data_IF_012835484775
#
_entry.id   IF_012835484775
#
_cell.length_a   1.000
_cell.length_b   1.000
_cell.length_c   1.000
_cell.angle_alpha   90.00
_cell.angle_beta   90.00
_cell.angle_gamma   90.00
#
_symmetry.space_group_name_H-M   'P 1'
#
loop_
_entity.id
_entity.type
_entity.pdbx_description
1 polymer ?
#
# COMPACT_ATOMS: atom_id res chain seq x y z
N UNK A 1 9.53 -4.47 9.48
CA UNK A 1 8.41 -4.12 7.98
C UNK A 1 8.77 -5.44 6.72
N UNK A 2 7.85 -5.83 6.24
CA UNK A 2 8.17 -6.28 5.29
C UNK A 2 7.44 -5.71 4.11
N UNK A 3 8.27 -5.60 3.06
CA UNK A 3 7.32 -4.94 1.79
C UNK A 3 7.57 -5.88 0.70
N UNK A 4 6.41 -5.65 -0.22
CA UNK A 4 5.61 -6.31 -0.94
C UNK A 4 5.58 -5.74 -2.49
N UNK A 5 6.82 -5.97 -3.66
CA UNK A 5 6.49 -5.25 -4.99
C UNK A 5 5.39 -5.61 -5.56
N UNK A 6 4.60 -4.91 -6.30
CA UNK A 6 3.57 -5.16 -7.00
C UNK A 6 3.48 -4.55 -8.30
N UNK A 7 2.61 -4.69 -9.25
CA UNK A 7 2.53 -3.99 -10.84
C UNK A 7 1.28 -3.15 -10.49
N UNK A 8 0.65 -3.17 -9.67
CA UNK A 8 -0.48 -1.61 -9.54
C UNK A 8 -0.93 -2.14 -8.58
N UNK A 9 -0.53 -0.95 -7.44
CA UNK A 9 -1.00 -0.82 -6.13
C UNK A 9 -2.11 -0.37 -6.10
N UNK A 10 -2.51 -0.11 -6.86
CA UNK A 10 -4.10 0.81 -7.16
C UNK A 10 -5.15 -1.18 -7.40
N UNK A 11 -5.09 -1.80 -7.49
CA UNK A 11 -5.25 -3.36 -7.50
C UNK A 11 -5.03 -3.82 -6.49
N UNK A 12 -3.31 -3.70 -5.84
CA UNK A 12 -3.06 -4.69 -5.12
C UNK A 12 -3.82 -4.07 -3.66
N UNK A 13 -3.87 -2.64 -3.41
CA UNK A 13 -4.85 -1.86 -2.88
C UNK A 13 -6.36 -2.08 -2.42
N UNK A 14 -7.08 -2.79 -3.39
CA UNK A 14 -8.25 -2.83 -3.39
C UNK A 14 -8.16 -4.36 -2.55
N UNK A 15 -7.83 -5.42 -3.72
CA UNK A 15 -7.30 -6.62 -3.32
C UNK A 15 -7.14 -6.96 -1.68
N UNK A 16 -6.44 -6.19 -0.94
CA UNK A 16 -6.02 -6.07 0.45
C UNK A 16 -7.68 -5.21 1.24
N UNK A 17 -7.80 -4.93 0.66
CA UNK A 17 -9.31 -3.65 1.37
C UNK A 17 -10.78 -5.31 1.75
N UNK A 18 -10.65 -5.66 0.10
CA UNK A 18 -11.88 -7.10 0.37
C UNK A 18 -11.24 -8.13 1.09
N UNK A 19 -9.94 -8.37 1.34
CA UNK A 19 -9.58 -9.17 2.50
C UNK A 19 -9.60 -8.87 4.07
N UNK A 20 -9.68 -7.67 4.49
CA UNK A 20 -9.75 -7.20 5.59
C UNK A 20 -8.91 -6.03 6.24
N UNK A 21 -8.00 -6.27 5.23
CA UNK A 21 -6.90 -5.79 6.30
C UNK A 21 -7.37 -4.11 6.31
N UNK A 22 -6.57 -3.20 7.20
CA UNK A 22 -7.11 -2.32 7.69
C UNK A 22 -5.47 -1.09 7.08
N UNK A 23 -5.59 -0.09 6.39
CA UNK A 23 -4.63 0.88 6.20
C UNK A 23 -3.95 1.37 6.80
N UNK A 24 -3.29 2.07 7.14
CA UNK A 24 -2.69 3.05 8.14
C UNK A 24 -2.72 3.98 7.53
N UNK A 25 -3.16 5.52 8.10
CA UNK A 25 -2.94 6.64 7.69
C UNK A 25 -1.97 7.81 7.96
N UNK A 26 -0.79 7.38 7.42
CA UNK A 26 0.17 8.02 7.69
C UNK A 26 -0.21 9.65 7.04
N UNK A 27 0.26 10.55 7.69
CA UNK A 27 0.62 11.96 6.81
C UNK A 27 1.37 11.77 5.46
N UNK A 28 0.32 12.28 4.36
CA UNK A 28 0.85 12.76 3.34
C UNK A 28 0.23 11.50 2.25
N UNK A 29 -0.70 10.46 2.80
CA UNK A 29 -1.34 9.23 1.93
C UNK A 29 -2.91 10.40 1.58
N UNK A 30 -3.08 9.27 0.68
CA UNK A 30 -3.86 9.73 -0.14
C UNK A 30 -5.42 8.93 0.85
N UNK A 31 -6.52 8.85 -0.13
CA UNK A 31 -7.50 8.46 0.65
C UNK A 31 -7.74 7.04 0.50
N UNK A 32 -7.01 6.28 -0.06
CA UNK A 32 -6.91 5.07 0.03
C UNK A 32 -5.52 4.53 0.63
N UNK A 33 -4.73 5.36 1.07
CA UNK A 33 -3.68 5.19 1.97
C UNK A 33 -2.36 5.16 1.73
N UNK A 34 -2.59 5.72 0.03
CA UNK A 34 -0.98 5.67 -0.57
C UNK A 34 -0.10 6.69 -0.73
N UNK A 35 0.89 6.42 -0.43
CA UNK A 35 1.59 7.53 -0.42
C UNK A 35 2.29 7.65 -1.96
N UNK A 36 1.58 8.88 -2.79
CA UNK A 36 2.14 8.99 -3.72
C UNK A 36 3.19 10.27 -4.07
N UNK A 37 3.86 10.66 -5.08
CA UNK A 37 4.66 11.80 -5.52
C UNK A 37 6.09 11.76 -4.71
N UNK A 38 6.27 10.39 -4.29
CA UNK A 38 8.04 10.39 -3.68
C UNK A 38 8.75 9.72 -4.41
N UNK A 39 8.57 9.05 -5.30
CA UNK A 39 8.94 7.90 -6.15
C UNK A 39 7.97 6.87 -6.50
N UNK A 40 8.18 5.47 -5.90
CA UNK A 40 7.53 4.37 -6.03
C UNK A 40 6.14 4.83 -5.00
N UNK A 41 5.03 4.39 -5.25
CA UNK A 41 3.58 4.35 -4.62
C UNK A 41 4.03 3.37 -3.41
N UNK A 42 3.80 3.67 -2.12
CA UNK A 42 3.92 2.75 -1.30
C UNK A 42 2.42 3.02 -0.35
N UNK A 43 1.80 2.07 0.03
CA UNK A 43 0.66 1.57 1.17
C UNK A 43 1.45 0.56 1.88
N UNK A 44 0.81 1.07 3.41
CA UNK A 44 1.35 0.25 4.96
C UNK A 44 0.24 -0.34 5.22
N UNK A 45 0.22 -1.37 5.59
CA UNK A 45 -1.30 -1.95 6.53
C UNK A 45 -0.95 -2.50 7.91
N UNK A 46 -1.97 -2.78 8.20
CA UNK A 46 -1.37 -4.10 9.17
C UNK A 46 -2.66 -5.23 9.03
N UNK A 47 -2.17 -6.23 9.52
CA UNK A 47 -2.71 -7.84 8.88
C UNK A 47 -3.19 -7.65 10.12
N UNK A 48 -4.16 -8.93 10.85
CA UNK A 48 -5.01 -8.97 11.44
C UNK A 48 -4.35 -9.83 12.91
N UNK A 49 -2.95 -9.69 12.63
CA UNK A 49 -2.15 -10.22 14.16
C UNK A 49 -1.41 -8.93 14.49
N UNK A 50 -1.33 -8.02 13.77
CA UNK A 50 -1.13 -6.62 14.33
C UNK A 50 0.34 -6.54 13.36
N UNK A 51 0.83 -6.85 12.51
CA UNK A 51 1.94 -6.56 11.83
C UNK A 51 2.16 -5.65 10.87
N UNK A 52 2.78 -4.50 10.72
CA UNK A 52 3.10 -3.17 9.59
C UNK A 52 3.39 -4.24 8.80
N UNK A 53 3.06 -4.19 7.48
CA UNK A 53 3.10 -4.34 6.19
C UNK A 53 3.18 -3.74 5.15
N UNK A 54 3.92 -3.94 3.91
CA UNK A 54 3.94 -2.52 3.17
C UNK A 54 4.11 -2.96 1.59
N UNK A 55 2.85 -2.44 0.37
CA UNK A 55 2.83 -2.92 -0.61
C UNK A 55 3.64 -1.51 -1.66
N UNK A 56 4.59 -1.52 -2.47
CA UNK A 56 5.74 -1.00 -3.57
C UNK A 56 4.79 -1.13 -4.47
N UNK A 57 4.59 -0.06 -5.35
CA UNK A 57 3.96 -0.10 -6.24
C UNK A 57 5.61 -0.27 -7.58
N UNK A 58 5.22 -0.75 -8.83
CA UNK A 58 6.45 -0.32 -9.45
C UNK A 58 6.37 0.68 -10.43
N UNK A 59 7.17 1.26 -10.75
CA UNK A 59 7.53 2.48 -11.34
C UNK A 59 7.00 1.90 -12.69
N UNK A 60 5.95 2.79 -13.58
CA UNK A 60 5.63 2.35 -14.97
C UNK A 60 6.25 3.09 -15.48
N UNK A 61 6.70 2.12 -16.27
CA UNK A 61 7.91 2.98 -17.87
C UNK A 61 7.21 3.48 -18.79
N UNK A 62 6.64 4.88 -18.56
CA UNK A 62 5.93 5.89 -19.35
C UNK A 62 6.24 5.67 -21.02
#
# INVERSE_FOLDING_TARGET
ILNFPVEDIDSAVDDLLGRGVTFIRYEGVDDRGIMRGRGPDIAWFTDPAGNILSVIGQPTEG
#
